data_IF_648596048995
#
_entry.id   IF_648596048995
#
_cell.length_a   1.000
_cell.length_b   1.000
_cell.length_c   1.000
_cell.angle_alpha   90.00
_cell.angle_beta   90.00
_cell.angle_gamma   90.00
#
_symmetry.space_group_name_H-M   'P 1'
#
loop_
_entity.id
_entity.type
_entity.pdbx_description
1 polymer ?
#
# COMPACT_ATOMS: atom_id res chain seq x y z
N UNK A 1 -2.56 47.39 0.33
CA UNK A 1 -1.23 47.26 -0.65
C UNK A 1 0.48 46.53 -0.01
N UNK A 2 0.49 47.30 0.90
CA UNK A 2 2.14 46.82 2.01
C UNK A 2 1.79 45.27 2.64
N UNK A 3 0.50 45.21 2.98
CA UNK A 3 0.36 43.91 3.50
C UNK A 3 0.27 42.74 2.58
N UNK A 4 -0.51 43.35 1.12
CA UNK A 4 -0.23 42.26 -0.05
C UNK A 4 1.04 41.82 -0.37
N UNK A 5 1.84 43.11 -0.35
CA UNK A 5 3.30 42.46 -0.88
C UNK A 5 4.02 41.79 0.37
N UNK A 6 3.92 42.11 1.17
CA UNK A 6 4.02 41.00 2.31
C UNK A 6 3.27 39.73 2.60
N UNK A 7 2.31 39.29 1.64
CA UNK A 7 1.99 37.88 1.79
C UNK A 7 2.27 37.60 0.35
N UNK A 8 2.08 38.44 -0.89
CA UNK A 8 2.79 37.67 -1.63
C UNK A 8 4.23 37.20 -2.08
N UNK A 9 5.26 37.96 -1.15
CA UNK A 9 6.78 38.24 -0.97
C UNK A 9 6.73 36.50 0.32
N UNK A 10 5.85 36.20 1.43
CA UNK A 10 5.82 35.45 1.99
C UNK A 10 5.51 33.96 1.69
N UNK A 11 4.77 34.67 0.54
CA UNK A 11 4.00 32.84 -0.13
C UNK A 11 4.83 32.32 -1.44
N UNK A 12 5.49 33.52 -2.04
CA UNK A 12 7.11 33.22 -3.21
C UNK A 12 8.04 32.55 -2.45
N UNK A 13 8.21 33.01 -1.00
CA UNK A 13 9.38 32.14 0.37
C UNK A 13 9.33 30.88 0.28
N UNK A 14 7.77 30.94 0.68
CA UNK A 14 7.56 29.74 0.93
C UNK A 14 7.71 28.89 0.32
N UNK A 15 7.02 29.05 -1.07
CA UNK A 15 7.36 27.80 -2.56
C UNK A 15 8.70 27.39 -2.32
N UNK A 16 9.78 28.63 -2.47
CA UNK A 16 11.06 28.23 -2.58
C UNK A 16 11.54 27.45 -1.48
N UNK A 17 11.77 28.30 -0.05
CA UNK A 17 12.11 27.63 1.29
C UNK A 17 11.64 25.50 1.17
N UNK A 18 10.47 25.77 0.75
CA UNK A 18 9.89 24.13 0.42
C UNK A 18 10.89 23.39 -0.49
N UNK A 19 11.26 24.14 -1.47
CA UNK A 19 12.41 23.11 -1.98
C UNK A 19 13.46 22.07 -1.10
N UNK A 20 13.90 21.42 -0.91
CA UNK A 20 14.88 20.69 -0.23
C UNK A 20 16.50 21.11 -0.41
N UNK A 21 16.77 21.23 -1.64
CA UNK A 21 17.81 22.02 -2.23
C UNK A 21 18.19 23.71 -1.54
N UNK A 22 17.13 24.47 -1.64
CA UNK A 22 17.59 25.72 -1.23
C UNK A 22 17.32 25.83 0.68
N UNK A 23 16.43 25.30 0.96
CA UNK A 23 16.23 24.87 2.43
C UNK A 23 17.99 24.27 3.21
N UNK A 24 18.07 22.85 2.57
CA UNK A 24 19.55 22.17 2.95
C UNK A 24 20.48 23.42 3.00
N UNK A 25 20.35 24.25 1.91
CA UNK A 25 21.70 24.70 1.06
C UNK A 25 21.52 26.30 2.63
N UNK A 26 20.64 26.49 2.66
CA UNK A 26 20.48 27.72 3.60
C UNK A 26 21.10 27.42 4.61
N UNK A 27 20.47 26.21 5.60
CA UNK A 27 20.87 25.38 6.66
C UNK A 27 22.36 25.01 6.83
N UNK A 28 22.42 24.55 6.13
CA UNK A 28 24.20 24.39 5.72
C UNK A 28 25.40 25.43 5.78
N UNK A 29 25.16 26.74 4.90
CA UNK A 29 25.56 27.91 5.05
C UNK A 29 25.71 28.09 6.24
N UNK A 30 24.28 28.35 7.10
CA UNK A 30 24.52 28.63 8.52
C UNK A 30 25.03 28.29 9.12
N UNK A 31 24.92 26.73 9.43
CA UNK A 31 26.31 25.94 10.17
C UNK A 31 27.27 25.86 9.92
N UNK A 32 28.00 26.18 8.66
CA UNK A 32 29.42 26.66 8.30
C UNK A 32 29.82 27.61 8.16
N UNK A 33 29.16 28.58 8.55
CA UNK A 33 28.99 29.80 8.57
C UNK A 33 28.87 30.65 10.22
N UNK A 34 28.60 29.74 10.88
CA UNK A 34 27.99 29.92 12.27
C UNK A 34 28.66 31.02 12.99
N UNK A 35 29.93 31.15 13.00
CA UNK A 35 30.81 31.45 13.65
C UNK A 35 30.93 33.45 13.22
N UNK A 36 31.09 33.65 11.94
CA UNK A 36 30.81 35.22 11.48
C UNK A 36 29.46 36.16 11.57
N UNK A 37 28.47 34.78 11.46
CA UNK A 37 26.96 35.03 11.80
C UNK A 37 27.04 35.36 13.12
N UNK A 38 27.18 35.09 14.19
CA UNK A 38 27.23 35.05 15.37
C UNK A 38 27.87 36.48 16.11
N UNK A 39 29.17 36.74 15.12
CA UNK A 39 29.87 37.65 15.66
C UNK A 39 29.08 39.24 15.04
N UNK A 40 28.31 38.93 14.29
CA UNK A 40 27.32 39.61 13.86
C UNK A 40 26.31 40.01 14.13
N UNK A 41 25.80 39.20 14.82
CA UNK A 41 23.98 38.95 16.15
C UNK A 41 24.80 39.38 17.23
N UNK A 42 25.68 38.61 18.07
CA UNK A 42 25.88 38.93 19.54
C UNK A 42 26.88 39.55 19.93
N UNK A 43 27.83 39.90 18.59
CA UNK A 43 29.00 41.06 19.85
C UNK A 43 28.70 42.34 19.45
N UNK A 44 28.78 43.08 20.92
CA UNK A 44 28.60 44.48 21.28
C UNK A 44 29.31 45.34 20.74
N UNK A 45 30.18 45.40 19.79
CA UNK A 45 30.83 46.07 18.71
C UNK A 45 29.88 46.87 18.27
N UNK A 46 30.62 48.11 18.13
CA UNK A 46 29.74 48.84 16.89
C UNK A 46 29.66 48.37 15.50
N UNK A 47 28.49 48.16 15.13
CA UNK A 47 28.49 47.34 13.50
C UNK A 47 28.94 47.55 12.77
N UNK A 48 30.33 48.88 12.34
CA UNK A 48 31.06 49.27 11.08
C UNK A 48 32.72 48.18 11.72
N UNK A 49 32.52 48.01 13.03
CA UNK A 49 33.81 47.47 13.34
C UNK A 49 33.62 45.39 13.06
N UNK A 50 32.28 45.48 13.53
CA UNK A 50 31.76 43.31 13.37
C UNK A 50 32.19 43.32 12.04
N UNK A 51 31.70 44.31 11.13
CA UNK A 51 31.16 43.72 9.45
C UNK A 51 32.90 44.20 9.00
N UNK A 52 33.86 45.03 9.32
CA UNK A 52 35.27 45.06 9.18
C UNK A 52 35.85 43.88 9.92
N UNK A 53 35.48 43.61 10.81
CA UNK A 53 36.13 42.24 11.73
C UNK A 53 36.24 41.03 10.71
N UNK A 54 34.52 40.58 10.59
CA UNK A 54 34.18 39.57 8.98
C UNK A 54 34.86 39.81 8.40
N UNK A 55 35.27 40.87 7.75
CA UNK A 55 35.40 40.78 6.08
C UNK A 55 36.76 40.69 6.07
N UNK A 56 37.55 41.34 7.37
CA UNK A 56 39.19 40.99 6.87
C UNK A 56 39.54 39.34 7.99
N UNK A 57 38.75 39.07 8.22
CA UNK A 57 39.09 37.58 9.31
C UNK A 57 38.72 36.36 8.27
N UNK A 58 37.74 36.25 7.94
CA UNK A 58 36.71 35.37 7.09
C UNK A 58 36.45 35.74 5.60
N UNK A 59 37.21 36.63 5.34
CA UNK A 59 36.54 37.05 3.91
C UNK A 59 37.95 37.85 3.28
N UNK A 60 38.79 38.31 3.44
CA UNK A 60 40.37 38.77 2.89
C UNK A 60 40.35 38.23 1.55
N UNK A 61 40.20 37.23 1.24
CA UNK A 61 40.46 36.84 -0.47
C UNK A 61 39.18 36.40 -0.70
N UNK A 62 39.90 36.18 -2.04
CA UNK A 62 38.74 35.12 -2.68
C UNK A 62 38.68 33.47 -2.49
N UNK A 63 39.36 32.94 -1.88
CA UNK A 63 40.19 32.12 -1.63
C UNK A 63 38.43 31.60 0.10
N UNK A 64 38.61 32.41 0.62
CA UNK A 64 38.26 32.62 1.77
C UNK A 64 36.56 32.25 1.18
N UNK A 65 36.07 33.54 0.19
CA UNK A 65 34.61 33.31 -0.29
C UNK A 65 34.31 32.30 -0.50
N UNK A 66 35.05 31.14 -1.86
CA UNK A 66 34.83 30.21 -2.12
C UNK A 66 34.76 29.08 -0.90
N UNK A 67 35.86 28.84 0.11
CA UNK A 67 35.52 28.74 1.18
C UNK A 67 34.19 28.43 2.29
N UNK A 68 34.00 29.66 1.73
CA UNK A 68 32.63 30.08 3.04
C UNK A 68 31.18 29.34 2.57
N UNK A 69 31.23 29.52 1.09
CA UNK A 69 30.03 28.81 -0.09
C UNK A 69 30.45 27.66 -0.32
N UNK A 70 31.38 26.98 -1.49
CA UNK A 70 31.56 25.76 -1.44
C UNK A 70 31.13 24.45 -0.50
N UNK A 71 31.44 24.59 1.14
CA UNK A 71 31.42 23.45 1.43
C UNK A 71 29.49 23.46 1.54
N UNK A 72 28.89 24.87 1.59
CA UNK A 72 27.77 24.63 1.91
C UNK A 72 26.72 24.04 0.58
N UNK A 73 27.14 24.45 -0.52
CA UNK A 73 26.72 23.83 -1.52
C UNK A 73 26.71 22.17 -2.08
N UNK A 74 28.13 21.50 -1.37
CA UNK A 74 28.43 20.03 -1.68
C UNK A 74 27.51 19.42 -0.38
N UNK A 75 27.44 20.11 1.17
CA UNK A 75 26.68 19.59 1.87
C UNK A 75 25.84 19.38 1.40
N UNK A 76 24.54 20.71 0.66
CA UNK A 76 23.63 20.58 0.52
C UNK A 76 23.16 19.40 -0.83
N UNK A 77 24.04 19.65 -1.66
CA UNK A 77 23.91 18.77 -2.72
C UNK A 77 23.83 17.45 -2.18
N UNK A 78 24.73 17.19 -1.54
CA UNK A 78 24.89 15.52 -0.91
C UNK A 78 24.02 15.33 -0.06
N UNK A 79 23.46 15.99 0.77
CA UNK A 79 22.03 15.65 1.61
C UNK A 79 20.88 15.34 0.63
N UNK A 80 20.85 16.39 -0.84
CA UNK A 80 19.09 16.57 -1.21
C UNK A 80 19.34 15.55 -2.49
N UNK A 81 21.03 14.79 -2.93
CA UNK A 81 20.74 13.61 -3.76
C UNK A 81 21.57 12.10 -3.53
N UNK A 82 22.02 12.48 -2.19
CA UNK A 82 22.75 11.41 -1.92
C UNK A 82 21.87 10.75 -0.77
N UNK A 83 20.71 11.52 -0.27
CA UNK A 83 20.21 10.94 0.75
C UNK A 83 18.79 9.97 0.48
N UNK A 84 17.97 10.96 -0.64
CA UNK A 84 17.23 9.39 -1.04
C UNK A 84 17.63 7.74 -1.87
N UNK A 85 19.06 8.17 -2.31
CA UNK A 85 19.87 6.85 -2.42
C UNK A 85 19.74 5.97 -1.51
N UNK A 86 20.66 6.43 -0.10
CA UNK A 86 20.65 6.18 1.62
C UNK A 86 19.60 5.70 1.42
N UNK A 87 18.52 5.97 1.74
CA UNK A 87 17.46 6.00 2.09
C UNK A 87 16.38 4.64 1.11
N UNK A 88 16.76 4.66 0.41
CA UNK A 88 16.19 3.26 -1.24
C UNK A 88 16.87 2.06 -0.15
N UNK A 89 18.51 2.37 -0.10
CA UNK A 89 19.03 1.19 -0.08
C UNK A 89 18.66 0.44 1.16
N UNK A 90 18.31 1.53 2.72
CA UNK A 90 17.83 1.40 3.66
C UNK A 90 16.73 1.02 3.83
N UNK A 91 15.25 0.83 2.89
CA UNK A 91 14.18 0.56 2.72
C UNK A 91 14.67 -1.16 2.21
N UNK A 92 15.41 -1.49 1.12
CA UNK A 92 15.70 -2.54 0.79
C UNK A 92 16.37 -3.46 1.78
N UNK A 93 17.28 -3.44 2.69
CA UNK A 93 17.43 -3.62 3.77
C UNK A 93 17.16 -4.39 4.69
N UNK A 94 16.06 -3.27 5.38
CA UNK A 94 14.93 -3.56 6.22
C UNK A 94 13.90 -4.30 5.54
N UNK A 95 13.31 -4.32 4.30
CA UNK A 95 12.61 -5.48 3.63
C UNK A 95 12.70 -6.68 3.62
N UNK A 96 14.40 -6.66 3.17
CA UNK A 96 15.06 -8.24 3.35
C UNK A 96 15.16 -8.87 4.25
N UNK A 97 16.00 -8.02 5.71
CA UNK A 97 15.52 -8.34 7.19
C UNK A 97 14.10 -8.75 7.71
N UNK A 98 12.96 -8.01 7.32
CA UNK A 98 11.72 -8.23 7.49
C UNK A 98 11.72 -9.79 6.83
N UNK A 99 11.63 -9.78 5.75
CA UNK A 99 11.31 -10.78 5.14
C UNK A 99 11.95 -12.38 5.27
N UNK A 100 13.58 -12.46 5.89
CA UNK A 100 14.18 -12.96 6.31
C UNK A 100 13.68 -13.74 7.89
N UNK A 101 13.30 -12.37 8.70
CA UNK A 101 12.60 -12.66 10.37
C UNK A 101 11.63 -13.68 10.28
N UNK A 102 10.38 -12.82 8.50
CA UNK A 102 9.17 -13.69 8.71
C UNK A 102 8.85 -14.93 8.59
N UNK A 103 10.43 -15.52 7.23
CA UNK A 103 10.58 -17.19 6.94
C UNK A 103 11.08 -17.65 8.28
N UNK A 104 11.77 -17.22 9.39
CA UNK A 104 12.42 -17.73 10.46
C UNK A 104 11.11 -18.16 11.79
N UNK A 105 10.17 -16.85 11.51
CA UNK A 105 9.26 -16.85 12.46
C UNK A 105 8.16 -18.08 11.98
N UNK A 106 7.99 -18.07 10.58
CA UNK A 106 7.10 -19.20 10.67
C UNK A 106 6.63 -20.82 10.54
N UNK A 107 7.42 -21.09 11.25
CA UNK A 107 8.02 -22.46 11.89
C UNK A 107 7.58 -22.70 13.29
N UNK A 108 8.04 -21.42 13.91
CA UNK A 108 7.40 -21.70 15.22
C UNK A 108 6.13 -20.64 16.04
N UNK A 109 5.22 -19.68 14.85
CA UNK A 109 4.06 -19.26 14.66
C UNK A 109 2.93 -19.94 14.20
N UNK A 110 2.06 -21.26 15.11
CA UNK A 110 0.80 -21.31 14.29
C UNK A 110 0.06 -20.92 13.69
N UNK A 111 0.10 -18.99 13.80
CA UNK A 111 -0.81 -18.31 13.41
C UNK A 111 0.10 -17.71 12.06
N UNK A 112 0.03 -18.31 10.78
CA UNK A 112 -0.19 -17.65 9.61
C UNK A 112 -0.18 -16.22 9.32
N UNK A 113 0.11 -15.21 10.04
CA UNK A 113 0.25 -13.70 8.93
C UNK A 113 0.42 -14.08 7.71
N UNK A 114 -1.02 -14.20 6.82
CA UNK A 114 -0.38 -13.99 5.41
C UNK A 114 -0.31 -12.36 4.88
N UNK A 115 0.69 -12.08 3.70
CA UNK A 115 0.92 -10.95 3.13
C UNK A 115 -0.27 -11.10 2.55
N UNK A 116 -1.19 -9.33 2.00
CA UNK A 116 -2.57 -9.00 1.23
C UNK A 116 -2.04 -9.83 0.00
N UNK A 117 -0.92 -10.17 -0.64
CA UNK A 117 -0.97 -11.04 -1.96
C UNK A 117 -1.24 -12.28 -1.81
N UNK A 118 -0.43 -12.80 -0.70
CA UNK A 118 -0.84 -14.27 -0.39
C UNK A 118 -2.12 -15.01 0.06
N UNK A 119 -2.98 -13.54 1.01
CA UNK A 119 -4.26 -13.69 1.25
C UNK A 119 -5.00 -13.54 0.10
N UNK A 120 -4.78 -12.57 -1.09
CA UNK A 120 -5.34 -12.79 -1.84
C UNK A 120 -5.65 -14.26 -3.32
N UNK A 121 -3.91 -14.53 -2.72
CA UNK A 121 -3.62 -15.94 -3.95
C UNK A 121 -4.83 -16.74 -3.41
N UNK A 122 -4.93 -16.46 -1.89
CA UNK A 122 -5.10 -18.21 -1.11
C UNK A 122 -6.98 -17.99 -1.08
N UNK A 123 -8.04 -16.74 -1.64
CA UNK A 123 -8.89 -16.35 -1.80
C UNK A 123 -9.06 -17.06 -3.16
N UNK A 124 -8.72 -16.45 -4.19
CA UNK A 124 -8.62 -16.78 -5.86
C UNK A 124 -8.67 -18.63 -6.02
N UNK A 125 -8.00 -18.91 -5.19
CA UNK A 125 -7.73 -20.74 -4.49
C UNK A 125 -9.36 -21.55 -4.52
N UNK A 126 -9.59 -20.88 -3.10
CA UNK A 126 -10.67 -21.24 -2.79
C UNK A 126 -11.99 -20.44 -3.65
N UNK A 127 -12.26 -19.50 -4.65
CA UNK A 127 -13.25 -19.33 -5.04
C UNK A 127 -13.30 -20.16 -6.07
N UNK A 128 -11.85 -20.60 -6.69
CA UNK A 128 -12.29 -21.87 -8.07
C UNK A 128 -12.48 -23.37 -7.21
N UNK A 129 -12.41 -23.63 -5.84
CA UNK A 129 -12.58 -24.53 -5.60
C UNK A 129 -14.07 -24.63 -5.22
N UNK A 130 -14.43 -23.54 -4.75
CA UNK A 130 -16.02 -23.51 -4.65
C UNK A 130 -16.97 -23.60 -6.13
N UNK A 131 -16.05 -22.98 -7.10
CA UNK A 131 -16.94 -22.90 -8.07
C UNK A 131 -17.39 -24.49 -8.82
N UNK A 132 -15.63 -25.46 -8.83
CA UNK A 132 -15.61 -26.50 -8.94
C UNK A 132 -16.77 -27.62 -8.34
N UNK A 133 -16.96 -27.39 -6.85
CA UNK A 133 -17.73 -27.76 -5.94
C UNK A 133 -19.09 -27.47 -6.35
N UNK A 134 -19.53 -26.56 -6.83
CA UNK A 134 -21.03 -25.61 -7.51
C UNK A 134 -21.37 -26.72 -8.47
N UNK A 135 -20.04 -26.92 -9.47
CA UNK A 135 -20.51 -27.48 -10.49
C UNK A 135 -20.68 -28.83 -10.65
N UNK A 136 -20.19 -29.50 -9.65
CA UNK A 136 -19.91 -30.86 -9.39
C UNK A 136 -21.35 -31.11 -8.75
N UNK A 137 -21.91 -30.70 -7.85
CA UNK A 137 -23.42 -30.35 -7.26
C UNK A 137 -24.42 -30.27 -8.28
N UNK A 138 -24.28 -29.36 -9.07
CA UNK A 138 -25.29 -28.93 -10.19
C UNK A 138 -25.48 -30.15 -11.37
N UNK A 139 -24.31 -31.21 -11.50
CA UNK A 139 -23.99 -32.26 -12.16
C UNK A 139 -25.17 -33.36 -11.54
N UNK A 140 -24.65 -33.40 -10.00
CA UNK A 140 -25.70 -34.70 -9.52
C UNK A 140 -26.82 -34.11 -9.58
N UNK A 141 -27.04 -32.55 -9.12
CA UNK A 141 -28.67 -32.88 -9.38
C UNK A 141 -29.57 -32.99 -10.81
N UNK A 142 -28.75 -32.37 -11.74
CA UNK A 142 -29.08 -33.11 -13.00
C UNK A 142 -29.85 -34.43 -13.63
N UNK A 143 -28.66 -35.07 -12.74
CA UNK A 143 -28.57 -36.94 -12.93
C UNK A 143 -29.88 -37.45 -11.85
N UNK A 144 -29.92 -36.76 -10.40
CA UNK A 144 -31.46 -36.80 -10.13
C UNK A 144 -32.63 -36.45 -10.65
N UNK A 145 -32.38 -35.36 -11.55
CA UNK A 145 -33.94 -35.15 -11.97
C UNK A 145 -34.38 -36.37 -13.18
N UNK A 146 -32.70 -36.84 -13.83
CA UNK A 146 -33.07 -37.55 -15.16
C UNK A 146 -33.40 -39.04 -14.67
N UNK A 147 -32.98 -39.41 -13.35
CA UNK A 147 -33.62 -41.06 -12.69
C UNK A 147 -34.66 -40.38 -12.81
N UNK A 148 -35.07 -39.61 -12.02
CA UNK A 148 -36.42 -39.55 -11.31
C UNK A 148 -37.37 -39.32 -12.58
N UNK A 149 -37.27 -38.64 -13.67
CA UNK A 149 -37.97 -38.82 -14.98
C UNK A 149 -38.02 -39.65 -15.50
N UNK A 150 -36.82 -40.94 -15.47
CA UNK A 150 -36.85 -42.72 -16.08
C UNK A 150 -37.70 -43.12 -15.34
N UNK A 151 -37.70 -42.95 -13.76
CA UNK A 151 -38.65 -44.00 -13.02
C UNK A 151 -39.98 -43.65 -12.98
N UNK A 152 -40.41 -42.35 -13.45
CA UNK A 152 -41.51 -42.28 -13.83
C UNK A 152 -42.57 -43.09 -15.44
N UNK A 153 -41.09 -42.68 -15.77
CA UNK A 153 -41.30 -43.83 -16.96
C UNK A 153 -41.90 -45.16 -17.12
N UNK A 154 -40.76 -45.44 -16.21
CA UNK A 154 -41.27 -47.08 -16.46
C UNK A 154 -42.41 -47.29 -15.06
N UNK A 155 -42.82 -46.70 -14.33
CA UNK A 155 -43.90 -47.07 -13.91
C UNK A 155 -45.07 -46.91 -14.49
N UNK A 156 -45.59 -45.69 -14.90
CA UNK A 156 -46.70 -45.69 -16.10
C UNK A 156 -46.47 -46.67 -16.87
N UNK A 157 -45.74 -47.05 -17.49
CA UNK A 157 -45.68 -48.23 -18.38
C UNK A 157 -45.87 -49.31 -17.71
N UNK A 158 -45.15 -49.92 -16.48
CA UNK A 158 -45.42 -51.08 -16.21
C UNK A 158 -47.07 -51.10 -15.53
N UNK A 159 -47.56 -50.31 -14.60
CA UNK A 159 -49.14 -50.20 -14.52
C UNK A 159 -50.29 -49.87 -15.16
N UNK A 160 -49.58 -49.22 -16.70
CA UNK A 160 -50.85 -48.68 -17.46
C UNK A 160 -51.26 -47.28 -17.39
N UNK A 161 -50.70 -46.71 -16.49
CA UNK A 161 -51.30 -45.05 -15.56
C UNK A 161 -50.85 -44.49 -16.89
N UNK A 162 -51.84 -43.42 -17.34
CA UNK A 162 -51.45 -42.02 -17.35
C UNK A 162 -50.42 -41.01 -16.74
N UNK A 163 -49.83 -40.61 -17.11
CA UNK A 163 -48.39 -39.79 -17.10
C UNK A 163 -48.74 -38.46 -15.89
N UNK A 164 -50.51 -37.96 -16.19
CA UNK A 164 -50.86 -37.21 -14.96
C UNK A 164 -51.35 -37.57 -13.68
N UNK A 165 -51.54 -38.58 -13.44
CA UNK A 165 -51.95 -39.46 -12.75
C UNK A 165 -50.53 -40.20 -11.64
N UNK A 166 -49.88 -39.57 -11.90
CA UNK A 166 -48.45 -40.52 -11.23
C UNK A 166 -47.82 -39.00 -10.29
N UNK A 167 -47.71 -39.01 -9.00
CA UNK A 167 -47.03 -37.97 -8.60
C UNK A 167 -45.59 -38.46 -7.78
N UNK A 168 -44.56 -37.90 -7.66
CA UNK A 168 -43.63 -38.61 -6.43
C UNK A 168 -43.10 -37.58 -5.64
N UNK A 169 -43.25 -38.13 -4.47
CA UNK A 169 -42.68 -37.83 -3.37
C UNK A 169 -41.56 -37.56 -2.95
N UNK A 170 -40.13 -36.82 -3.50
CA UNK A 170 -39.36 -36.94 -2.80
C UNK A 170 -39.07 -36.39 -1.51
N UNK A 171 -39.39 -37.83 -0.33
CA UNK A 171 -38.36 -36.80 1.01
C UNK A 171 -37.23 -37.33 0.95
N UNK A 172 -36.30 -36.32 1.53
CA UNK A 172 -34.77 -36.37 1.52
C UNK A 172 -33.76 -37.44 1.46
N UNK A 173 -33.58 -38.10 0.28
CA UNK A 173 -32.75 -39.21 0.28
C UNK A 173 -33.26 -40.25 -0.01
N UNK A 174 -34.98 -40.57 -0.23
CA UNK A 174 -35.57 -41.64 -0.92
C UNK A 174 -36.48 -41.25 -1.55
N UNK A 175 -36.34 -41.42 -2.69
CA UNK A 175 -37.83 -41.04 -3.63
C UNK A 175 -38.98 -42.13 -3.24
N UNK A 176 -40.12 -42.43 -2.95
CA UNK A 176 -41.03 -42.46 -3.20
C UNK A 176 -42.31 -41.97 -3.86
N UNK A 177 -42.52 -43.89 -4.90
CA UNK A 177 -43.28 -43.22 -5.83
C UNK A 177 -44.85 -44.07 -5.20
N UNK A 178 -45.81 -42.51 -4.57
CA UNK A 178 -47.26 -43.10 -4.66
C UNK A 178 -48.28 -42.85 -5.49
N UNK A 179 -49.82 -43.73 -5.66
CA UNK A 179 -50.54 -43.07 -6.40
C UNK A 179 -51.64 -42.24 -5.54
N UNK A 180 -52.43 -41.58 -5.91
CA UNK A 180 -53.20 -40.75 -5.42
C UNK A 180 -54.76 -40.72 -6.08
N UNK A 181 -55.79 -41.33 -5.86
CA UNK A 181 -57.29 -41.66 -6.64
C UNK A 181 -57.86 -40.22 -6.06
N UNK A 182 -58.08 -38.90 -7.04
CA UNK A 182 -58.70 -37.97 -6.56
C UNK A 182 -60.10 -38.60 -7.47
N UNK A 183 -61.41 -38.76 -6.39
CA UNK A 183 -62.19 -39.12 -6.57
C UNK A 183 -62.88 -37.44 -7.06
N UNK A 184 -63.10 -37.14 -7.86
CA UNK A 184 -64.11 -35.89 -8.55
C UNK A 184 -65.67 -36.39 -8.43
N UNK A 185 -66.00 -35.76 -7.10
CA UNK A 185 -67.92 -36.20 -7.12
C UNK A 185 -68.39 -34.90 -7.94
#
# INVERSE_FOLDING_TARGET
MIEDLVKSFKASMYDRISDPLISSFFLSLCTWNWKPIFILLKSKLPVEIRILYVHSLYFSNYSDYLCAIVPAIVVSSFYTFGYPFIKVYVIKFNSWITQKIRNIKEPYENDIKLTIEQSQKLRMKFEAEIEELKLSINTDENIQRELISELLIYYTKANNLDFNDVNILVASKKAIVETWVILSG
#
